data_IF_959616593843
#
_entry.id   IF_959616593843
#
_cell.length_a   1.000
_cell.length_b   1.000
_cell.length_c   1.000
_cell.angle_alpha   90.00
_cell.angle_beta   90.00
_cell.angle_gamma   90.00
#
_symmetry.space_group_name_H-M   'P 1'
#
loop_
_entity.id
_entity.type
_entity.pdbx_description
1 polymer ?
#
# COMPACT_ATOMS: atom_id res chain seq x y z
N UNK A 1 51.65 32.96 48.62
CA UNK A 1 50.99 33.61 47.29
C UNK A 1 50.19 32.58 46.63
N UNK A 2 49.32 32.75 46.42
CA UNK A 2 48.26 31.52 45.44
C UNK A 2 48.25 31.78 44.20
N UNK A 3 48.18 31.06 43.28
CA UNK A 3 47.85 31.74 41.73
C UNK A 3 47.57 29.94 41.10
N UNK A 4 46.29 29.64 41.29
CA UNK A 4 45.50 28.30 40.52
C UNK A 4 45.55 28.53 38.89
N UNK A 5 45.07 27.97 38.50
CA UNK A 5 44.38 28.09 36.99
C UNK A 5 45.31 27.37 36.00
N UNK A 6 45.17 26.23 35.03
CA UNK A 6 44.01 24.98 34.74
C UNK A 6 44.47 23.97 34.15
N UNK A 7 44.27 22.75 34.46
CA UNK A 7 44.32 21.76 32.89
C UNK A 7 43.54 22.10 31.82
N UNK A 8 43.82 22.37 31.06
CA UNK A 8 43.36 22.68 29.67
C UNK A 8 42.98 21.04 29.52
N UNK A 9 41.47 20.69 30.38
CA UNK A 9 40.72 19.60 29.51
C UNK A 9 40.30 20.05 27.86
N UNK A 10 40.91 19.36 26.89
CA UNK A 10 39.92 18.79 25.96
C UNK A 10 39.00 17.66 26.01
N UNK A 11 37.92 17.65 26.11
CA UNK A 11 36.97 17.19 25.94
C UNK A 11 37.43 16.96 24.55
N UNK A 12 37.70 16.05 23.64
CA UNK A 12 37.58 15.59 22.26
C UNK A 12 36.16 15.14 22.52
N UNK A 13 35.26 16.10 22.50
CA UNK A 13 33.97 15.82 22.00
C UNK A 13 33.66 14.53 21.24
N UNK A 14 33.34 13.87 21.47
CA UNK A 14 32.36 12.10 20.84
C UNK A 14 31.82 13.24 19.57
N UNK A 15 32.06 14.10 18.36
CA UNK A 15 31.35 13.63 17.04
C UNK A 15 30.93 12.46 16.78
N UNK A 16 30.28 11.53 17.66
CA UNK A 16 29.25 10.87 17.57
C UNK A 16 28.30 11.37 16.43
N UNK A 17 28.44 11.42 15.18
CA UNK A 17 28.07 11.79 14.20
C UNK A 17 26.60 10.80 14.40
N UNK A 18 25.37 12.03 14.11
CA UNK A 18 24.14 11.14 14.66
C UNK A 18 24.11 10.51 12.98
N UNK A 19 24.08 9.38 13.09
CA UNK A 19 24.32 8.40 12.00
C UNK A 19 22.50 9.02 11.48
N UNK A 20 22.60 9.62 10.32
CA UNK A 20 21.18 10.04 9.91
C UNK A 20 20.53 8.44 9.30
N UNK A 21 19.93 8.01 9.97
CA UNK A 21 19.15 6.82 10.14
C UNK A 21 18.25 7.43 8.75
N UNK A 22 18.49 7.30 7.66
CA UNK A 22 17.71 7.76 6.59
C UNK A 22 16.16 6.96 6.79
N UNK A 23 15.60 7.21 7.69
CA UNK A 23 14.27 6.82 8.03
C UNK A 23 13.42 5.70 6.57
N UNK A 24 13.84 4.73 6.45
CA UNK A 24 13.11 4.16 5.21
C UNK A 24 12.33 3.40 5.33
N UNK A 25 10.79 4.58 5.29
CA UNK A 25 9.64 4.24 5.82
C UNK A 25 8.87 3.18 4.51
N UNK A 26 9.48 3.51 3.49
CA UNK A 26 8.92 2.18 2.51
C UNK A 26 9.50 1.18 2.63
N UNK A 27 10.71 0.68 3.34
CA UNK A 27 11.16 -0.42 3.51
C UNK A 27 10.23 -1.11 4.55
N UNK A 28 9.95 -0.73 5.49
CA UNK A 28 8.97 -0.97 7.12
C UNK A 28 7.93 -1.77 6.60
N UNK A 29 6.93 -1.09 5.39
CA UNK A 29 5.82 -1.67 4.79
C UNK A 29 5.89 -2.57 3.69
N UNK A 30 7.17 -3.05 3.32
CA UNK A 30 6.93 -4.48 2.15
C UNK A 30 6.33 -5.48 2.93
N UNK A 31 6.22 -5.91 1.62
CA UNK A 31 5.89 -7.74 2.32
C UNK A 31 4.15 -7.79 1.66
N UNK A 32 3.82 -9.21 1.82
CA UNK A 32 2.46 -9.58 1.20
C UNK A 32 1.26 -9.72 2.03
N UNK A 33 0.21 -8.96 1.50
CA UNK A 33 -0.92 -8.36 2.35
C UNK A 33 -1.94 -9.14 2.14
N UNK A 34 -2.04 -10.61 2.58
CA UNK A 34 -3.08 -11.37 2.09
C UNK A 34 -4.84 -10.38 1.86
N UNK A 35 -5.25 -10.43 0.77
CA UNK A 35 -6.78 -9.50 0.59
C UNK A 35 -7.30 -10.03 1.62
N UNK A 36 -8.25 -9.28 2.56
CA UNK A 36 -9.43 -10.02 3.57
C UNK A 36 -10.80 -9.42 3.08
N UNK A 37 -10.56 -8.57 2.10
CA UNK A 37 -11.67 -8.07 1.14
C UNK A 37 -11.75 -7.34 -0.14
N UNK A 38 -12.92 -7.41 -1.10
CA UNK A 38 -12.25 -7.20 -2.47
C UNK A 38 -13.78 -6.50 -2.67
N UNK A 39 -14.42 -5.20 -2.96
CA UNK A 39 -15.91 -4.91 -3.02
C UNK A 39 -15.88 -4.27 -4.47
N UNK A 40 -16.50 -4.10 -5.46
CA UNK A 40 -17.03 -3.58 -6.61
C UNK A 40 -18.32 -2.76 -6.38
N UNK A 41 -18.24 -1.25 -6.50
CA UNK A 41 -20.18 -0.93 -6.48
C UNK A 41 -20.55 -1.39 -5.78
N UNK A 42 -20.40 -1.76 -4.23
CA UNK A 42 -20.86 -1.94 -2.98
C UNK A 42 -21.02 -3.18 -2.50
N UNK A 43 -21.23 -4.30 -4.24
CA UNK A 43 -21.18 -5.65 -3.70
C UNK A 43 -19.64 -6.27 -3.70
N UNK A 44 -20.07 -6.65 -2.34
CA UNK A 44 -18.72 -7.83 -1.67
C UNK A 44 -18.47 -9.01 -2.68
N UNK A 45 -17.17 -8.91 -3.38
CA UNK A 45 -16.64 -10.28 -4.73
C UNK A 45 -16.27 -10.96 -4.02
N UNK A 46 -15.46 -10.53 -2.44
CA UNK A 46 -14.59 -11.52 -1.91
C UNK A 46 -14.35 -10.96 -0.25
N UNK A 47 -14.61 -12.27 0.13
CA UNK A 47 -14.51 -12.00 1.99
C UNK A 47 -13.36 -13.04 2.17
N UNK A 48 -12.28 -13.01 3.19
CA UNK A 48 -11.70 -13.88 3.50
C UNK A 48 -12.30 -14.67 4.74
N UNK A 49 -12.52 -15.80 4.40
CA UNK A 49 -13.31 -17.19 4.68
C UNK A 49 -14.63 -17.21 4.91
N UNK A 50 -15.35 -15.93 4.01
CA UNK A 50 -16.99 -15.78 3.99
C UNK A 50 -17.38 -16.08 2.80
N UNK A 51 -17.02 -15.28 1.86
CA UNK A 51 -17.39 -15.05 0.20
C UNK A 51 -16.49 -14.89 -0.90
N UNK A 52 -16.12 -15.71 -1.68
CA UNK A 52 -15.69 -15.74 -3.17
C UNK A 52 -16.76 -16.20 -4.17
N UNK A 53 -17.17 -14.97 -5.08
CA UNK A 53 -17.84 -14.79 -5.75
C UNK A 53 -16.93 -14.89 -7.35
N UNK A 54 -15.65 -14.72 -7.21
CA UNK A 54 -14.93 -14.36 -8.18
C UNK A 54 -14.16 -15.72 -8.31
N UNK A 55 -13.85 -17.06 -7.13
CA UNK A 55 -13.31 -18.02 -7.34
C UNK A 55 -12.29 -18.16 -7.66
N UNK A 56 -11.46 -17.65 -6.35
CA UNK A 56 -9.99 -16.86 -6.30
C UNK A 56 -9.21 -17.83 -5.21
N UNK A 57 -8.10 -18.13 -5.44
CA UNK A 57 -7.52 -18.35 -4.49
C UNK A 57 -6.25 -17.41 -4.01
N UNK A 58 -4.99 -17.32 -3.02
CA UNK A 58 -3.82 -16.83 -3.11
C UNK A 58 -3.82 -15.38 -2.93
N UNK A 59 -5.16 -14.30 -2.72
CA UNK A 59 -5.35 -13.06 -3.19
C UNK A 59 -4.62 -12.43 -2.42
N UNK A 60 -3.47 -11.47 -2.72
CA UNK A 60 -2.82 -10.80 -1.95
C UNK A 60 -2.55 -9.58 -2.83
N UNK A 61 -1.99 -8.84 -2.06
CA UNK A 61 -1.53 -7.15 -2.50
C UNK A 61 0.13 -7.63 -2.11
N UNK A 62 0.78 -7.32 -3.07
CA UNK A 62 2.47 -7.59 -2.91
C UNK A 62 3.21 -6.00 -2.73
N UNK A 63 3.76 -5.73 -1.62
CA UNK A 63 3.97 -4.42 -1.69
C UNK A 63 5.58 -4.43 -1.69
N UNK A 64 6.27 -3.32 -2.10
CA UNK A 64 8.01 -3.88 -2.24
C UNK A 64 8.36 -2.33 -2.52
N UNK A 65 9.67 -2.15 -2.04
CA UNK A 65 9.82 -0.63 -1.99
C UNK A 65 10.59 -0.08 -3.32
N UNK A 66 10.43 1.05 -4.11
CA UNK A 66 11.34 1.28 -4.99
C UNK A 66 12.52 2.26 -4.73
N UNK A 67 11.70 3.50 -3.90
CA UNK A 67 12.49 4.37 -3.43
C UNK A 67 12.03 4.73 -1.95
N UNK A 68 13.30 5.14 -1.12
CA UNK A 68 12.77 5.38 -0.10
C UNK A 68 11.40 6.20 0.35
N UNK A 69 10.53 6.56 -0.30
CA UNK A 69 9.74 7.33 -0.44
C UNK A 69 8.22 6.50 -1.68
N UNK A 70 8.75 6.30 -2.07
CA UNK A 70 8.06 5.22 -3.36
C UNK A 70 7.80 3.41 -3.30
N UNK A 71 6.81 3.41 -3.39
CA UNK A 71 6.23 1.91 -2.90
C UNK A 71 5.68 1.48 -4.19
N UNK A 72 5.76 -0.16 -4.52
CA UNK A 72 5.75 -0.80 -6.42
C UNK A 72 4.14 -1.66 -5.23
N UNK A 73 3.29 -1.56 -5.89
CA UNK A 73 2.10 -2.42 -4.95
C UNK A 73 1.67 -3.44 -5.97
N UNK A 74 1.85 -4.66 -6.34
CA UNK A 74 1.57 -5.66 -6.84
C UNK A 74 0.41 -6.49 -6.36
N UNK A 75 -0.79 -7.05 -7.83
CA UNK A 75 -1.44 -7.89 -7.10
C UNK A 75 -1.53 -9.46 -7.51
N UNK A 76 -1.94 -9.73 -6.98
CA UNK A 76 -1.89 -11.44 -7.36
C UNK A 76 -2.77 -12.68 -6.79
N UNK A 77 -2.95 -13.26 -7.73
CA UNK A 77 -4.09 -14.11 -7.40
C UNK A 77 -4.33 -15.39 -8.10
N UNK A 78 -4.53 -16.57 -8.18
CA UNK A 78 -5.08 -17.90 -8.76
C UNK A 78 -6.49 -17.88 -8.85
N UNK A 79 -6.72 -18.65 -10.18
CA UNK A 79 -7.97 -18.63 -10.34
C UNK A 79 -7.87 -20.03 -11.10
N UNK A 80 -8.65 -21.34 -10.86
CA UNK A 80 -8.20 -22.48 -11.12
C UNK A 80 -6.55 -23.09 -11.65
N UNK A 81 -6.41 -23.54 -12.32
CA UNK A 81 -4.68 -23.87 -12.66
C UNK A 81 -3.84 -22.88 -13.14
N UNK A 82 -4.79 -21.53 -13.44
CA UNK A 82 -3.91 -20.89 -13.90
C UNK A 82 -3.34 -19.45 -13.27
N UNK A 83 -2.41 -19.07 -12.67
CA UNK A 83 -2.02 -18.27 -11.71
C UNK A 83 -1.79 -16.64 -12.73
N UNK A 84 -2.84 -15.99 -12.19
CA UNK A 84 -3.38 -14.50 -12.30
C UNK A 84 -2.15 -13.83 -11.50
N UNK A 85 -0.71 -12.71 -12.51
CA UNK A 85 -0.35 -12.20 -11.99
C UNK A 85 0.00 -11.33 -13.42
N UNK A 86 0.74 -9.91 -13.01
CA UNK A 86 0.88 -9.04 -12.35
C UNK A 86 -0.16 -7.56 -12.93
N UNK A 87 -0.34 -6.70 -12.39
CA UNK A 87 -0.16 -5.00 -12.38
C UNK A 87 0.15 -4.77 -11.49
N UNK A 88 1.32 -4.11 -11.50
CA UNK A 88 2.32 -2.97 -10.68
C UNK A 88 2.15 -1.37 -10.84
N UNK A 89 1.37 -0.92 -9.75
CA UNK A 89 1.14 0.47 -9.48
C UNK A 89 2.55 0.88 -8.78
N UNK A 90 2.80 2.26 -9.36
CA UNK A 90 3.92 2.66 -8.38
C UNK A 90 3.48 3.87 -7.60
N UNK A 91 3.73 4.35 -6.11
CA UNK A 91 2.45 4.91 -5.05
C UNK A 91 3.22 5.94 -4.47
N UNK A 92 4.06 6.90 -4.30
CA UNK A 92 4.47 8.05 -3.45
C UNK A 92 3.45 7.86 -2.19
N UNK A 93 4.57 7.82 -1.21
CA UNK A 93 3.97 7.79 0.29
C UNK A 93 4.36 9.01 0.53
N UNK A 94 3.50 9.15 1.80
CA UNK A 94 3.11 10.61 2.22
C UNK A 94 2.20 10.25 3.73
N UNK A 95 3.09 11.34 4.86
CA UNK A 95 2.19 10.74 5.87
C UNK A 95 3.59 10.68 6.88
N UNK A 96 3.05 10.37 8.42
CA UNK A 96 4.37 9.72 9.37
C UNK A 96 3.73 9.24 10.48
N UNK A 97 4.09 8.27 11.82
CA UNK A 97 3.48 7.72 12.77
C UNK A 97 3.20 6.51 12.28
N UNK A 98 3.19 5.84 11.08
CA UNK A 98 2.49 4.43 10.77
C UNK A 98 0.89 4.48 10.30
N UNK A 99 0.80 5.95 9.45
CA UNK A 99 -0.53 6.27 9.05
C UNK A 99 0.13 6.96 7.41
N UNK A 100 -0.17 6.28 6.65
CA UNK A 100 0.86 6.49 5.28
C UNK A 100 -0.55 7.05 4.04
N UNK A 101 -0.60 7.87 3.49
CA UNK A 101 -1.34 8.05 2.42
C UNK A 101 -0.36 8.04 1.23
N UNK A 102 -1.24 6.97 0.20
CA UNK A 102 -0.30 6.60 -1.06
C UNK A 102 -1.20 7.23 -2.44
N UNK A 103 -0.80 8.04 -3.23
CA UNK A 103 -1.38 8.91 -4.25
C UNK A 103 -0.39 8.46 -5.68
N UNK A 104 -1.25 8.65 -6.39
CA UNK A 104 -1.09 8.95 -8.01
C UNK A 104 -0.86 9.96 -8.46
N UNK A 105 0.09 10.59 -9.38
CA UNK A 105 0.06 11.65 -9.69
C UNK A 105 -1.19 11.62 -10.52
N UNK A 106 -2.11 11.41 -10.69
CA UNK A 106 -2.86 11.58 -12.28
C UNK A 106 -4.22 12.28 -11.59
N UNK A 107 -4.38 13.33 -12.94
CA UNK A 107 -5.90 14.02 -12.90
C UNK A 107 -7.33 13.20 -13.18
N UNK A 108 -8.12 13.36 -12.70
CA UNK A 108 -9.36 12.46 -13.06
C UNK A 108 -9.55 12.95 -14.84
N UNK A 109 -10.57 11.86 -14.74
CA UNK A 109 -11.47 10.76 -13.82
C UNK A 109 -10.52 9.58 -13.13
N UNK A 110 -9.43 9.08 -13.23
CA UNK A 110 -8.96 8.20 -12.83
C UNK A 110 -7.65 8.42 -11.65
N UNK A 111 -9.03 8.28 -10.96
CA UNK A 111 -8.49 8.72 -9.15
C UNK A 111 -8.12 6.89 -8.71
N UNK A 112 -6.63 7.48 -7.69
CA UNK A 112 -6.54 6.19 -6.64
C UNK A 112 -6.44 7.21 -5.60
N UNK A 113 -7.21 6.16 -4.23
CA UNK A 113 -7.02 6.71 -3.35
C UNK A 113 -6.52 5.32 -2.35
N UNK A 114 -5.16 5.63 -1.63
CA UNK A 114 -4.52 4.09 -0.98
C UNK A 114 -3.97 4.75 0.39
N UNK A 115 -3.93 3.93 1.47
CA UNK A 115 -3.35 4.35 3.06
C UNK A 115 -3.10 2.63 3.16
N UNK A 116 -1.85 2.79 3.96
CA UNK A 116 -1.26 2.30 5.10
C UNK A 116 -1.61 2.30 6.28
N UNK A 117 -2.27 1.77 7.30
CA UNK A 117 -2.21 1.54 8.35
C UNK A 117 -2.03 0.51 9.37
N UNK A 118 -1.37 0.71 10.28
CA UNK A 118 -0.86 -0.56 11.32
C UNK A 118 -1.24 -1.71 10.48
N UNK A 119 -0.31 -2.21 9.38
CA UNK A 119 0.14 -3.22 8.84
C UNK A 119 -1.19 -3.87 7.72
N UNK A 120 -2.82 -2.86 7.71
CA UNK A 120 -3.63 -2.75 6.77
C UNK A 120 -3.40 -1.89 5.84
N UNK A 121 -3.65 -2.55 4.32
CA UNK A 121 -3.67 -1.81 3.20
C UNK A 121 -4.84 -1.30 2.67
N UNK A 122 -5.46 -0.43 2.64
CA UNK A 122 -6.40 0.13 2.12
C UNK A 122 -6.73 0.92 0.81
N UNK A 123 -7.27 0.30 -0.63
CA UNK A 123 -7.46 0.96 -1.68
C UNK A 123 -8.81 1.29 -2.16
N UNK A 124 -8.63 2.64 -2.70
CA UNK A 124 -10.58 2.54 -3.52
C UNK A 124 -10.24 2.92 -4.93
N UNK A 125 -10.03 2.63 -5.53
CA UNK A 125 -9.52 3.30 -7.22
C UNK A 125 -11.60 3.07 -8.22
N UNK A 126 -10.92 3.98 -9.37
CA UNK A 126 -12.21 4.10 -9.97
C UNK A 126 -12.01 2.69 -10.93
N UNK A 127 -12.83 2.17 -11.10
CA UNK A 127 -13.06 1.14 -12.22
C UNK A 127 -12.06 1.48 -13.55
N UNK A 128 -12.22 2.00 -14.17
CA UNK A 128 -11.39 2.71 -15.40
C UNK A 128 -10.07 3.22 -15.09
N UNK A 129 -9.68 3.09 -13.70
CA UNK A 129 -8.23 3.65 -13.19
C UNK A 129 -7.87 2.44 -12.94
N UNK A 130 -8.57 0.91 -12.48
CA UNK A 130 -8.08 0.40 -11.87
C UNK A 130 -6.67 -0.84 -12.39
N UNK A 131 -7.03 -0.91 -13.64
CA UNK A 131 -5.92 -1.50 -14.43
C UNK A 131 -6.47 -3.29 -14.43
N UNK A 132 -7.24 -3.54 -13.69
CA UNK A 132 -7.56 -4.74 -13.75
C UNK A 132 -8.85 -4.56 -12.75
N UNK A 133 -10.11 -5.86 -13.14
CA UNK A 133 -11.18 -6.02 -12.65
C UNK A 133 -11.24 -7.43 -12.53
N UNK A 134 -11.90 -7.80 -11.22
CA UNK A 134 -12.00 -9.19 -11.19
C UNK A 134 -13.48 -9.49 -10.90
N UNK A 135 -13.84 -10.42 -12.44
CA UNK A 135 -15.89 -10.25 -12.07
C UNK A 135 -15.88 -11.92 -12.10
N UNK A 136 -17.25 -12.22 -11.52
CA UNK A 136 -17.49 -13.75 -11.86
C UNK A 136 -18.16 -14.02 -13.04
N UNK A 137 -18.02 -14.96 -13.82
CA UNK A 137 -18.75 -14.80 -15.02
C UNK A 137 -19.89 -14.63 -15.10
N UNK A 138 -20.42 -13.63 -16.36
CA UNK A 138 -22.08 -13.29 -16.27
C UNK A 138 -21.96 -12.08 -15.55
N UNK A 139 -21.09 -11.46 -14.89
CA UNK A 139 -21.82 -10.70 -13.31
C UNK A 139 -21.70 -9.49 -14.46
N UNK A 140 -22.70 -8.87 -13.85
CA UNK A 140 -23.06 -7.01 -14.31
C UNK A 140 -23.02 -6.74 -13.11
N UNK A 141 -22.37 -5.73 -13.07
CA UNK A 141 -21.73 -4.57 -11.49
C UNK A 141 -23.32 -3.75 -11.99
N UNK A 142 -24.01 -3.30 -10.64
CA UNK A 142 -24.90 -2.67 -10.10
C UNK A 142 -24.81 -1.20 -10.82
N UNK A 143 -26.00 -0.83 -11.59
CA UNK A 143 -25.48 0.66 -12.22
C UNK A 143 -25.04 1.28 -11.20
N UNK A 144 -24.02 2.40 -11.61
CA UNK A 144 -23.39 3.55 -10.96
C UNK A 144 -23.58 4.70 -11.82
N UNK A 145 -24.14 5.51 -11.01
CA UNK A 145 -24.50 7.05 -11.45
C UNK A 145 -22.90 7.62 -11.17
N UNK A 146 -21.86 7.08 -11.47
CA UNK A 146 -20.47 7.83 -11.21
C UNK A 146 -20.04 8.05 -12.63
N UNK A 147 -19.37 8.78 -12.95
CA UNK A 147 -18.65 9.45 -14.34
C UNK A 147 -17.85 8.21 -14.73
N UNK A 148 -17.14 7.58 -13.42
CA UNK A 148 -16.19 6.77 -13.69
C UNK A 148 -16.53 5.35 -13.87
N UNK A 149 -17.29 5.24 -13.78
CA UNK A 149 -18.18 3.25 -13.88
C UNK A 149 -18.31 3.07 -12.86
N UNK A 150 -17.62 3.44 -11.93
CA UNK A 150 -17.67 2.75 -10.24
C UNK A 150 -16.85 2.92 -9.89
N UNK A 151 -16.95 1.58 -9.02
CA UNK A 151 -15.25 1.66 -7.59
C UNK A 151 -14.54 0.46 -7.54
N UNK A 152 -13.65 0.39 -7.18
CA UNK A 152 -13.23 -1.04 -6.79
C UNK A 152 -12.44 -0.41 -5.29
N UNK A 153 -13.07 -1.73 -4.02
CA UNK A 153 -12.09 -1.17 -2.88
C UNK A 153 -11.31 -2.28 -2.52
N UNK A 154 -10.39 -2.50 -1.82
CA UNK A 154 -9.49 -3.84 -1.87
C UNK A 154 -8.85 -3.17 -0.46
N UNK A 155 -9.03 -3.89 0.55
CA UNK A 155 -8.37 -4.02 2.16
C UNK A 155 -7.72 -5.17 2.09
N UNK A 156 -6.53 -5.34 2.62
CA UNK A 156 -5.14 -6.25 2.92
C UNK A 156 -4.22 -5.79 3.68
N UNK A 157 -4.18 -7.37 4.82
CA UNK A 157 -3.60 -6.96 5.71
C UNK A 157 -2.08 -7.93 6.27
N UNK A 158 -1.36 -7.71 6.46
CA UNK A 158 -0.25 -8.03 6.17
C UNK A 158 -0.18 -9.02 7.67
N UNK A 159 0.07 -10.31 7.34
CA UNK A 159 0.44 -11.07 8.72
C UNK A 159 1.59 -10.74 9.47
#
# INVERSE_FOLDING_TARGET
MTRLLTPILILALAACDKTHIIDDEAARLRGDYPVQTYIINDDTLYSAGKINKIGVSEFKVAISRKTADTLSIGYFWAQGPKSGSLFVRQLQLSGHDGQYQLTMALKAPLFHEGTISGNVYTERTSLAGAGFVLLPKGYQPNEVSDPTGGTIKIVAQKQ
#
